data_IF_955460395895
#
_entry.id   IF_955460395895
#
_cell.length_a   1.000
_cell.length_b   1.000
_cell.length_c   1.000
_cell.angle_alpha   90.00
_cell.angle_beta   90.00
_cell.angle_gamma   90.00
#
_symmetry.space_group_name_H-M   'P 1'
#
loop_
_entity.id
_entity.type
_entity.pdbx_description
1 polymer ?
#
# COMPACT_ATOMS: atom_id res chain seq x y z
N UNK A 1 4.61 20.70 -20.21
CA UNK A 1 5.84 19.49 -20.04
C UNK A 1 5.79 20.03 -18.80
N UNK A 2 6.71 19.38 -17.81
CA UNK A 2 7.00 19.09 -16.75
C UNK A 2 8.53 20.03 -16.38
N UNK A 3 8.90 21.15 -16.08
CA UNK A 3 9.92 21.89 -15.72
C UNK A 3 10.39 21.69 -14.20
N UNK A 4 11.42 21.50 -14.09
CA UNK A 4 12.11 21.63 -12.67
C UNK A 4 13.60 22.17 -12.23
N UNK A 5 13.69 23.37 -11.29
CA UNK A 5 15.11 23.98 -11.31
C UNK A 5 14.64 23.32 -10.02
N UNK A 6 16.44 23.51 -9.51
CA UNK A 6 17.02 22.99 -8.27
C UNK A 6 17.94 24.14 -7.59
N UNK A 7 16.79 24.95 -7.06
CA UNK A 7 17.31 26.30 -6.11
C UNK A 7 18.13 26.45 -5.13
N UNK A 8 18.91 25.61 -5.00
CA UNK A 8 20.41 25.37 -3.88
C UNK A 8 21.17 24.47 -4.40
N UNK A 9 22.65 24.01 -3.83
CA UNK A 9 23.83 23.50 -4.32
C UNK A 9 23.82 22.15 -3.97
N UNK A 10 23.66 21.53 -4.75
CA UNK A 10 23.64 19.44 -3.95
C UNK A 10 24.92 18.82 -4.39
N UNK A 11 25.97 19.69 -4.64
CA UNK A 11 27.16 18.83 -5.15
C UNK A 11 27.63 18.19 -4.18
N UNK A 12 27.87 16.82 -4.45
CA UNK A 12 28.58 15.58 -2.82
C UNK A 12 27.77 15.43 -1.63
N UNK A 13 25.92 16.06 -2.13
CA UNK A 13 25.45 15.91 -0.70
C UNK A 13 24.48 14.44 -1.10
N UNK A 14 24.23 13.96 0.15
CA UNK A 14 22.88 12.59 -0.12
C UNK A 14 21.82 13.13 -0.43
N UNK A 15 20.86 12.66 -1.15
CA UNK A 15 19.38 13.45 -1.80
C UNK A 15 18.57 12.09 -1.46
N UNK A 16 17.54 12.51 -0.60
CA UNK A 16 16.21 11.96 -0.54
C UNK A 16 15.14 13.02 -1.89
N UNK A 17 14.35 12.32 -2.73
CA UNK A 17 13.31 12.87 -3.14
C UNK A 17 12.23 11.99 -2.78
N UNK A 18 11.04 12.72 -2.00
CA UNK A 18 9.71 11.62 -1.49
C UNK A 18 8.85 11.77 -2.88
N UNK A 19 8.34 11.28 -3.23
CA UNK A 19 7.61 11.48 -4.32
C UNK A 19 7.30 10.08 -4.53
N UNK A 20 5.65 9.62 -3.70
CA UNK A 20 4.98 8.79 -4.88
C UNK A 20 4.24 8.79 -5.81
N UNK A 21 4.20 7.68 -6.58
CA UNK A 21 3.84 7.81 -7.85
C UNK A 21 2.40 7.57 -8.30
N UNK A 22 1.45 8.52 -6.96
CA UNK A 22 0.05 8.23 -7.58
C UNK A 22 -0.77 8.67 -8.52
N UNK A 23 -1.67 8.93 -8.19
CA UNK A 23 -2.71 9.63 -9.24
C UNK A 23 -2.46 10.96 -9.13
N UNK A 24 -1.52 11.96 -9.92
CA UNK A 24 -1.99 11.53 -11.35
C UNK A 24 -0.64 11.04 -12.24
N UNK A 25 -0.91 9.66 -12.23
CA UNK A 25 0.45 8.57 -12.10
C UNK A 25 1.95 8.78 -13.06
N UNK A 26 1.66 9.55 -14.23
CA UNK A 26 2.11 9.26 -15.26
C UNK A 26 3.15 10.85 -14.85
N UNK A 27 1.96 11.98 -14.57
CA UNK A 27 3.09 13.06 -14.32
C UNK A 27 3.76 13.19 -12.95
N UNK A 28 3.38 12.50 -11.65
CA UNK A 28 4.05 12.14 -10.38
C UNK A 28 5.70 11.82 -10.91
N UNK A 29 5.07 10.45 -11.60
CA UNK A 29 6.42 9.39 -12.42
C UNK A 29 7.34 10.69 -12.97
N UNK A 30 7.01 11.17 -13.76
CA UNK A 30 7.49 12.14 -15.01
C UNK A 30 8.65 13.12 -13.72
N UNK A 31 7.96 13.71 -13.12
CA UNK A 31 8.75 14.90 -12.33
C UNK A 31 9.54 13.95 -11.35
N UNK A 32 9.53 13.06 -11.26
CA UNK A 32 10.64 12.23 -9.74
C UNK A 32 11.54 11.91 -11.09
N UNK A 33 10.90 11.51 -12.08
CA UNK A 33 12.59 11.20 -13.32
C UNK A 33 12.94 12.23 -13.66
N UNK A 34 12.75 13.49 -13.54
CA UNK A 34 13.33 15.06 -14.09
C UNK A 34 13.70 15.53 -13.08
N UNK A 35 13.68 15.01 -11.67
CA UNK A 35 13.95 15.66 -10.55
C UNK A 35 15.45 14.99 -10.22
N UNK A 36 15.56 13.79 -10.22
CA UNK A 36 16.61 12.49 -10.53
C UNK A 36 17.80 13.06 -11.48
N UNK A 37 17.11 12.41 -12.52
CA UNK A 37 18.06 13.88 -13.78
C UNK A 37 19.04 14.87 -12.97
N UNK A 38 17.97 16.16 -12.97
CA UNK A 38 18.64 16.98 -12.01
C UNK A 38 19.80 17.45 -11.34
N UNK A 39 19.44 16.24 -10.31
CA UNK A 39 20.18 16.15 -9.04
C UNK A 39 21.28 15.72 -10.01
N UNK A 40 21.62 14.64 -10.36
CA UNK A 40 22.34 13.93 -10.83
C UNK A 40 23.52 14.58 -11.61
N UNK A 41 23.01 15.59 -12.84
CA UNK A 41 23.89 16.45 -13.45
C UNK A 41 24.23 17.44 -12.57
N UNK A 42 23.11 18.08 -11.03
CA UNK A 42 24.36 18.80 -10.34
C UNK A 42 24.87 18.41 -9.69
N UNK A 43 25.52 16.55 -9.76
CA UNK A 43 26.56 16.31 -9.00
C UNK A 43 26.53 16.13 -7.75
N UNK A 44 25.33 15.55 -7.59
CA UNK A 44 24.88 15.18 -6.11
C UNK A 44 25.04 13.49 -6.15
N UNK A 45 25.95 13.53 -4.55
CA UNK A 45 27.18 12.21 -4.66
C UNK A 45 25.97 10.75 -4.47
N UNK A 46 25.02 10.84 -3.89
CA UNK A 46 23.42 10.21 -3.83
C UNK A 46 22.28 10.15 -4.07
N UNK A 47 21.53 10.23 -4.86
CA UNK A 47 20.09 10.03 -5.10
C UNK A 47 19.05 8.90 -4.66
N UNK A 48 18.60 9.01 -3.48
CA UNK A 48 17.79 7.82 -3.04
C UNK A 48 16.26 8.57 -3.37
N UNK A 49 15.32 7.47 -4.39
CA UNK A 49 14.18 7.90 -4.40
C UNK A 49 13.25 7.14 -3.50
N UNK A 50 12.18 8.08 -2.33
CA UNK A 50 11.50 7.71 -1.58
C UNK A 50 9.90 7.78 -2.48
N UNK A 51 9.52 6.76 -2.63
CA UNK A 51 8.39 6.67 -2.87
C UNK A 51 7.22 5.37 -2.55
N UNK A 52 6.45 6.48 -1.27
CA UNK A 52 5.72 5.91 -0.17
C UNK A 52 4.38 5.13 -0.80
N UNK A 53 4.37 5.08 -1.89
CA UNK A 53 2.89 4.36 -2.96
C UNK A 53 3.81 4.15 -4.11
N UNK A 54 4.30 2.82 -4.67
CA UNK A 54 5.00 2.51 -5.81
C UNK A 54 3.51 2.72 -6.31
N UNK A 55 3.57 3.22 -7.82
CA UNK A 55 2.53 3.33 -9.01
C UNK A 55 2.89 1.96 -10.12
N UNK A 56 1.92 1.57 -10.59
CA UNK A 56 2.13 0.80 -11.32
C UNK A 56 2.43 -0.96 -10.92
N UNK A 57 2.37 -1.07 -9.68
CA UNK A 57 2.70 -2.31 -9.32
C UNK A 57 2.08 -3.47 -9.37
N UNK A 58 0.61 -3.24 -9.64
CA UNK A 58 -0.16 -4.37 -10.64
C UNK A 58 -0.29 -4.88 -11.34
N UNK A 59 0.86 -4.22 -12.33
CA UNK A 59 1.24 -4.92 -13.30
C UNK A 59 2.35 -5.86 -13.39
N UNK A 60 2.61 -6.68 -12.81
CA UNK A 60 3.73 -6.94 -12.04
C UNK A 60 4.37 -8.42 -13.04
N UNK A 61 3.50 -8.86 -14.20
CA UNK A 61 3.24 -10.51 -14.64
C UNK A 61 2.30 -10.49 -16.43
N UNK A 62 2.87 -11.42 -17.01
CA UNK A 62 2.01 -11.81 -17.89
C UNK A 62 1.40 -13.26 -17.66
N UNK A 63 -0.10 -12.98 -16.70
CA UNK A 63 -0.99 -14.10 -17.00
C UNK A 63 -0.83 -15.12 -18.21
N UNK A 64 -0.57 -16.20 -18.43
CA UNK A 64 -0.70 -17.32 -19.30
C UNK A 64 -0.05 -16.66 -20.72
N UNK A 65 0.41 -15.55 -20.36
CA UNK A 65 1.58 -15.18 -21.67
C UNK A 65 0.72 -13.86 -22.59
N UNK A 66 -0.42 -13.94 -21.72
CA UNK A 66 -0.73 -12.61 -22.88
C UNK A 66 -0.22 -10.97 -23.10
N UNK A 67 -0.44 -10.69 -24.29
CA UNK A 67 0.35 -9.69 -24.66
C UNK A 67 0.14 -8.40 -23.68
N UNK A 68 0.49 -8.26 -22.86
CA UNK A 68 0.44 -7.30 -22.03
C UNK A 68 1.89 -7.07 -21.43
N UNK A 69 1.99 -5.56 -21.10
CA UNK A 69 3.00 -4.53 -20.35
C UNK A 69 3.08 -5.34 -19.10
N UNK A 70 4.52 -5.72 -18.62
CA UNK A 70 5.05 -5.80 -17.07
C UNK A 70 5.63 -4.02 -16.58
N UNK A 71 4.16 -3.40 -16.09
CA UNK A 71 4.65 -2.05 -16.54
C UNK A 71 5.34 -1.67 -15.21
N UNK A 72 5.38 -2.32 -14.15
CA UNK A 72 6.06 -2.48 -12.85
C UNK A 72 7.76 -2.25 -13.18
N UNK A 73 8.06 -3.28 -14.38
CA UNK A 73 9.73 -3.51 -14.49
C UNK A 73 9.83 -2.44 -15.51
N UNK A 74 9.10 -1.64 -16.66
CA UNK A 74 9.07 -0.50 -16.97
C UNK A 74 9.48 0.87 -15.96
N UNK A 75 8.72 0.74 -15.61
CA UNK A 75 9.37 1.74 -14.43
C UNK A 75 10.40 1.59 -13.40
N UNK A 76 10.93 0.63 -13.12
CA UNK A 76 11.98 0.37 -12.13
C UNK A 76 12.98 0.86 -13.39
N UNK A 77 12.89 -0.01 -14.47
CA UNK A 77 13.92 0.82 -15.11
C UNK A 77 14.26 2.12 -15.65
N UNK A 78 13.29 2.69 -15.87
CA UNK A 78 12.79 4.47 -15.75
C UNK A 78 13.34 5.17 -15.08
N UNK A 79 13.33 4.30 -13.61
CA UNK A 79 13.70 4.89 -12.36
C UNK A 79 15.53 4.59 -12.43
N UNK A 80 15.29 3.79 -12.58
CA UNK A 80 17.40 2.96 -12.14
C UNK A 80 18.31 4.09 -13.79
N UNK A 81 17.48 3.78 -14.39
CA UNK A 81 18.06 4.94 -15.83
C UNK A 81 18.46 6.31 -15.50
N UNK A 82 17.93 6.88 -14.97
CA UNK A 82 18.13 8.56 -14.60
C UNK A 82 19.14 8.41 -13.62
N UNK A 83 20.01 7.53 -12.59
CA UNK A 83 20.49 7.43 -11.70
C UNK A 83 20.03 7.64 -10.25
N UNK A 84 19.02 7.21 -10.38
CA UNK A 84 18.55 6.90 -8.75
C UNK A 84 19.30 5.79 -7.98
N UNK A 85 20.20 5.71 -6.96
CA UNK A 85 20.97 4.59 -6.36
C UNK A 85 20.04 3.68 -5.34
N UNK A 86 18.91 4.45 -4.78
CA UNK A 86 18.50 3.08 -3.64
C UNK A 86 16.91 3.52 -4.07
N UNK A 87 16.14 2.69 -3.71
CA UNK A 87 14.29 3.06 -3.60
C UNK A 87 14.06 2.52 -1.93
N UNK A 88 13.10 3.48 -1.36
CA UNK A 88 13.09 3.27 -0.24
C UNK A 88 11.41 3.80 -0.48
N UNK A 89 10.64 1.96 -0.35
CA UNK A 89 9.01 2.21 -0.36
C UNK A 89 8.34 1.83 0.52
N UNK A 90 6.65 1.67 0.81
CA UNK A 90 5.87 1.21 1.56
C UNK A 90 5.20 0.09 1.02
N UNK A 91 4.93 -1.57 1.47
CA UNK A 91 4.00 -2.39 0.36
C UNK A 91 4.21 -2.76 -0.66
N UNK A 92 4.88 -3.16 -1.04
CA UNK A 92 4.50 -3.01 -2.52
C UNK A 92 3.70 -4.55 -2.59
N UNK A 93 2.83 -4.22 -3.92
CA UNK A 93 1.75 -4.97 -4.05
C UNK A 93 2.41 -6.31 -4.20
N UNK A 94 3.49 -6.91 -4.97
CA UNK A 94 4.38 -7.93 -4.75
C UNK A 94 5.75 -7.67 -4.06
N UNK A 95 6.21 -7.86 -3.53
CA UNK A 95 7.47 -8.51 -2.72
C UNK A 95 8.86 -8.59 -4.45
N UNK A 96 8.29 -9.20 -4.89
CA UNK A 96 9.19 -9.52 -6.11
C UNK A 96 9.41 -8.62 -6.98
N UNK A 97 8.73 -7.33 -6.45
CA UNK A 97 9.16 -6.11 -7.55
C UNK A 97 10.35 -5.56 -7.44
N UNK A 98 11.16 -5.81 -6.18
CA UNK A 98 12.19 -5.72 -5.37
C UNK A 98 13.53 -5.91 -6.92
N UNK A 99 13.10 -7.36 -7.13
CA UNK A 99 13.85 -7.99 -8.27
C UNK A 99 13.89 -7.25 -9.12
N UNK A 100 13.05 -6.31 -9.79
CA UNK A 100 12.35 -5.67 -10.58
C UNK A 100 14.07 -4.66 -11.30
N UNK A 101 14.63 -4.24 -9.33
CA UNK A 101 15.76 -3.02 -9.57
C UNK A 101 17.02 -3.85 -9.19
N UNK A 102 18.07 -3.26 -10.16
CA UNK A 102 19.40 -3.55 -10.15
C UNK A 102 19.90 -3.10 -8.59
N UNK A 103 19.35 -2.00 -8.15
CA UNK A 103 19.82 -1.12 -7.37
C UNK A 103 18.79 -1.67 -5.84
N UNK A 104 19.46 -1.10 -4.84
CA UNK A 104 18.81 -1.39 -3.64
C UNK A 104 17.33 -1.00 -3.39
N UNK A 105 16.62 -1.72 -3.06
CA UNK A 105 15.13 -1.51 -2.71
C UNK A 105 14.68 -1.49 -1.39
N UNK A 106 14.57 -1.37 -0.38
CA UNK A 106 13.72 -1.25 1.21
C UNK A 106 12.41 -1.14 1.13
N UNK A 107 12.02 -2.18 1.13
CA UNK A 107 10.51 -2.16 1.41
C UNK A 107 10.09 -2.21 2.74
N UNK A 108 9.70 -1.03 2.99
CA UNK A 108 8.98 -0.62 4.59
C UNK A 108 7.56 -0.95 4.44
N UNK A 109 7.48 -2.02 5.36
CA UNK A 109 5.64 -2.54 5.74
C UNK A 109 4.81 -1.68 6.84
N UNK A 110 4.18 -1.23 6.44
CA UNK A 110 3.21 -0.61 7.32
C UNK A 110 2.26 -0.69 8.46
N UNK A 111 2.44 -2.87 8.57
CA UNK A 111 2.12 -3.66 9.19
C UNK A 111 2.06 -3.11 10.96
N UNK A 112 3.52 -2.54 11.48
CA UNK A 112 3.33 -2.48 12.65
C UNK A 112 2.15 -1.37 13.46
N UNK A 113 2.22 -0.59 12.43
CA UNK A 113 1.95 1.24 12.85
C UNK A 113 0.14 0.86 12.66
N UNK A 114 -0.42 0.18 11.59
CA UNK A 114 -1.45 -0.42 11.38
C UNK A 114 -2.05 -1.42 12.70
N UNK A 115 -1.23 -2.48 12.89
CA UNK A 115 -1.51 -3.45 14.13
C UNK A 115 -1.60 -2.50 15.85
N UNK A 116 -0.48 -1.08 15.85
CA UNK A 116 -0.57 -0.73 17.06
C UNK A 116 -1.84 0.48 16.91
N UNK A 117 -2.61 0.53 16.45
CA UNK A 117 -3.42 1.43 15.91
C UNK A 117 -5.17 0.63 16.19
N UNK A 118 -4.98 -0.68 15.52
CA UNK A 118 -6.27 -1.59 16.06
C UNK A 118 -5.87 -1.63 17.64
N UNK A 119 -4.69 -2.37 17.77
CA UNK A 119 -4.88 -2.68 19.49
C UNK A 119 -5.04 -1.59 20.39
N UNK A 120 -4.55 -0.25 20.21
CA UNK A 120 -5.28 0.83 20.47
C UNK A 120 -6.59 1.50 20.99
N UNK A 121 -7.15 0.63 19.80
CA UNK A 121 -9.17 0.68 19.92
C UNK A 121 -9.33 -0.03 20.75
N UNK A 122 -8.78 -1.63 21.21
CA UNK A 122 -9.11 -1.90 22.14
C UNK A 122 -10.25 -3.16 22.10
N UNK A 123 -10.60 -3.39 20.56
CA UNK A 123 -11.62 -4.23 20.26
C UNK A 123 -11.56 -5.49 21.02
N UNK A 124 -12.53 -6.43 21.70
CA UNK A 124 -12.45 -7.60 21.44
C UNK A 124 -12.84 -8.68 20.64
N UNK A 125 -12.69 -9.83 20.77
CA UNK A 125 -13.21 -10.98 19.91
C UNK A 125 -13.07 -10.67 18.56
N UNK A 126 -11.03 -10.34 18.21
CA UNK A 126 -10.77 -9.62 16.87
C UNK A 126 -10.58 -11.13 15.88
N UNK A 127 -11.42 -10.80 14.79
CA UNK A 127 -10.77 -11.98 13.41
C UNK A 127 -9.88 -10.94 12.83
N UNK A 128 -9.50 -11.56 12.15
CA UNK A 128 -8.39 -11.21 11.10
C UNK A 128 -9.02 -11.76 9.85
N UNK A 129 -9.46 -11.41 8.88
CA UNK A 129 -10.15 -11.44 7.40
C UNK A 129 -9.26 -11.18 6.41
N UNK A 130 -8.95 -11.91 5.70
CA UNK A 130 -8.37 -11.76 3.90
C UNK A 130 -9.55 -11.18 3.08
N UNK A 131 -9.99 -10.30 2.75
CA UNK A 131 -10.38 -9.96 1.58
C UNK A 131 -10.41 -10.83 0.17
N UNK A 132 -9.57 -11.34 -0.38
CA UNK A 132 -9.36 -11.90 -1.21
C UNK A 132 -8.37 -13.65 -1.22
N UNK A 133 -8.41 -14.59 -1.90
CA UNK A 133 -6.88 -15.18 -1.78
C UNK A 133 -5.41 -14.44 -1.96
N UNK A 134 -5.52 -13.40 -2.44
CA UNK A 134 -4.01 -13.09 -2.84
C UNK A 134 -3.31 -12.36 -1.31
N UNK A 135 -4.84 -11.61 -0.65
CA UNK A 135 -3.98 -11.28 0.62
C UNK A 135 -3.96 -12.34 1.51
N UNK A 136 -4.05 -13.44 1.53
CA UNK A 136 -4.08 -14.53 2.68
C UNK A 136 -2.59 -14.44 3.58
N UNK A 137 -1.73 -14.31 2.62
CA UNK A 137 -0.29 -14.44 3.40
C UNK A 137 0.12 -13.09 4.31
N UNK A 138 -0.67 -11.79 3.53
CA UNK A 138 -0.64 -10.50 4.56
C UNK A 138 -1.64 -10.87 5.68
N UNK A 139 -3.16 -11.44 5.70
CA UNK A 139 -3.48 -11.55 6.75
C UNK A 139 -3.24 -12.14 7.56
N UNK A 140 -2.45 -13.48 7.49
CA UNK A 140 -1.71 -14.15 8.01
C UNK A 140 -0.58 -13.69 9.30
N UNK A 141 0.10 -13.02 8.83
CA UNK A 141 1.47 -12.40 8.99
C UNK A 141 1.02 -11.56 10.05
N UNK A 142 -0.44 -10.66 9.71
CA UNK A 142 -0.76 -9.36 10.75
C UNK A 142 -1.94 -10.27 12.00
N UNK A 143 -2.37 -11.78 11.26
CA UNK A 143 -3.13 -12.11 12.84
C UNK A 143 -2.31 -13.00 14.11
N UNK A 144 -1.02 -13.18 13.45
CA UNK A 144 0.12 -14.01 14.40
C UNK A 144 0.65 -12.50 15.22
N UNK A 145 0.58 -11.68 14.45
CA UNK A 145 0.96 -10.64 15.15
C UNK A 145 0.33 -10.11 16.21
N UNK A 146 -1.01 -10.25 15.83
CA UNK A 146 -2.04 -9.43 16.83
C UNK A 146 -2.15 -11.13 17.94
N UNK A 147 -1.65 -11.19 18.39
CA UNK A 147 -1.28 -12.34 19.75
C UNK A 147 -2.45 -13.71 19.04
N UNK A 148 -1.83 -14.77 18.08
CA UNK A 148 -2.52 -15.29 16.80
C UNK A 148 -3.96 -15.57 17.35
N UNK A 149 -4.44 -14.09 16.77
CA UNK A 149 -5.94 -13.71 16.43
C UNK A 149 -6.86 -15.04 15.32
N UNK A 150 -7.77 -15.25 15.33
CA UNK A 150 -8.26 -15.99 14.37
C UNK A 150 -7.73 -15.50 13.12
N UNK A 151 -8.11 -16.12 11.73
CA UNK A 151 -8.02 -16.10 10.68
C UNK A 151 -8.90 -16.68 9.31
N UNK A 152 -10.05 -15.61 9.19
CA UNK A 152 -10.94 -16.04 7.99
C UNK A 152 -10.66 -15.71 6.64
N UNK A 153 -11.12 -16.27 5.80
CA UNK A 153 -10.75 -15.71 4.46
C UNK A 153 -12.32 -15.49 3.57
N UNK A 154 -11.86 -14.82 2.68
CA UNK A 154 -13.22 -14.79 1.68
C UNK A 154 -12.17 -15.08 -0.02
N UNK A 155 -13.61 -16.64 0.11
CA UNK A 155 -12.67 -17.27 -1.43
C UNK A 155 -14.18 -16.43 -2.27
N UNK A 156 -13.54 -15.70 -3.54
CA UNK A 156 -14.41 -15.52 -4.46
C UNK A 156 -14.72 -15.92 -5.57
N UNK A 157 -15.47 -16.74 -6.15
CA UNK A 157 -15.52 -17.68 -7.08
C UNK A 157 -16.73 -16.75 -7.90
N UNK A 158 -15.96 -16.57 -9.08
CA UNK A 158 -16.74 -16.12 -10.83
C UNK A 158 -17.32 -17.74 -11.06
N UNK A 159 -18.55 -18.57 -10.99
CA UNK A 159 -18.94 -19.60 -11.91
C UNK A 159 -18.87 -19.13 -13.62
N UNK A 160 -19.10 -18.05 -13.55
CA UNK A 160 -18.82 -17.51 -15.23
C UNK A 160 -18.92 -16.13 -15.24
N UNK A 161 -18.28 -15.72 -16.29
CA UNK A 161 -18.14 -14.29 -16.63
C UNK A 161 -19.92 -13.35 -16.44
N UNK A 162 -20.58 -13.62 -16.59
CA UNK A 162 -22.13 -12.96 -15.96
C UNK A 162 -22.68 -13.50 -14.50
N UNK A 163 -22.36 -14.17 -14.05
CA UNK A 163 -22.65 -14.84 -12.48
C UNK A 163 -22.70 -13.98 -11.30
N UNK A 164 -23.96 -13.95 -10.49
CA UNK A 164 -23.30 -12.91 -9.58
C UNK A 164 -22.09 -13.89 -8.44
N UNK A 165 -21.50 -12.91 -8.02
CA UNK A 165 -20.33 -13.65 -7.19
C UNK A 165 -20.49 -14.26 -5.92
N UNK A 166 -20.60 -15.52 -6.31
CA UNK A 166 -20.51 -16.35 -4.40
C UNK A 166 -18.89 -16.15 -3.55
N UNK A 167 -19.60 -15.69 -2.38
CA UNK A 167 -18.78 -15.33 -1.69
C UNK A 167 -18.57 -16.15 -0.75
N UNK A 168 -17.59 -17.33 -0.59
CA UNK A 168 -17.40 -18.28 0.28
C UNK A 168 -16.62 -17.71 1.51
N UNK A 169 -17.21 -17.88 2.79
CA UNK A 169 -16.67 -17.59 3.64
C UNK A 169 -16.07 -18.90 4.31
N UNK A 170 -14.45 -18.76 5.00
CA UNK A 170 -13.67 -19.51 5.33
C UNK A 170 -13.41 -19.16 6.65
N UNK A 171 -13.60 -19.69 7.95
CA UNK A 171 -13.44 -19.12 9.23
C UNK A 171 -14.97 -18.95 10.03
N UNK A 172 -14.98 -18.87 11.44
CA UNK A 172 -16.15 -18.42 12.39
C UNK A 172 -15.97 -16.46 12.67
N UNK A 173 -16.79 -16.14 12.12
CA UNK A 173 -17.17 -14.51 12.40
C UNK A 173 -18.43 -14.12 12.91
N UNK A 174 -19.15 -15.02 13.40
CA UNK A 174 -20.51 -14.69 13.72
C UNK A 174 -20.02 -14.05 15.58
N UNK A 175 -20.30 -12.99 15.61
CA UNK A 175 -20.14 -12.31 16.97
C UNK A 175 -19.17 -11.31 17.01
N UNK A 176 -18.16 -11.75 15.99
CA UNK A 176 -16.71 -11.13 15.99
C UNK A 176 -16.29 -9.75 15.54
N UNK A 177 -15.59 -8.98 16.17
CA UNK A 177 -14.81 -8.07 15.36
C UNK A 177 -14.14 -8.17 14.02
N UNK A 178 -14.56 -8.16 12.82
CA UNK A 178 -13.61 -8.79 11.45
C UNK A 178 -13.04 -7.54 11.33
N UNK A 179 -11.74 -7.97 10.73
CA UNK A 179 -10.83 -7.08 10.28
C UNK A 179 -10.48 -7.25 9.09
N UNK A 180 -10.63 -7.02 7.55
CA UNK A 180 -9.92 -6.84 7.16
C UNK A 180 -8.50 -6.15 6.13
N UNK A 181 -7.89 -7.07 6.22
CA UNK A 181 -6.61 -6.61 6.16
C UNK A 181 -6.31 -6.68 4.57
N UNK A 182 -5.58 -5.43 3.68
CA UNK A 182 -5.15 -5.49 2.06
C UNK A 182 -4.00 -4.12 2.13
N UNK A 183 -3.12 -4.39 0.91
CA UNK A 183 -2.24 -3.79 1.24
C UNK A 183 -2.46 -2.29 0.03
N UNK A 184 -3.77 -2.35 -0.33
CA UNK A 184 -4.45 -0.95 -0.90
C UNK A 184 -5.88 -1.15 -1.09
N UNK A 185 -6.77 0.23 -0.84
CA UNK A 185 -8.11 0.49 -1.76
C UNK A 185 -8.27 1.04 -2.53
N UNK A 186 -8.63 0.20 -3.37
CA UNK A 186 -8.75 1.61 -5.08
C UNK A 186 -10.15 1.64 -4.97
N UNK A 187 -11.17 0.53 -5.35
CA UNK A 187 -12.37 1.32 -5.74
C UNK A 187 -13.54 1.06 -4.48
N UNK A 188 -13.03 0.70 -3.23
CA UNK A 188 -14.19 0.18 -2.62
C UNK A 188 -14.37 -1.15 -2.57
N UNK A 189 -15.05 -1.40 -3.62
CA UNK A 189 -15.98 -2.52 -3.93
C UNK A 189 -15.52 -4.19 -3.59
N UNK A 190 -14.38 -4.03 -3.24
CA UNK A 190 -13.87 -5.47 -2.93
C UNK A 190 -14.55 -5.90 -1.47
N UNK A 191 -13.99 -4.39 -0.52
CA UNK A 191 -13.67 -3.92 0.82
C UNK A 191 -15.28 -3.90 1.13
N UNK A 192 -16.60 -3.08 0.59
CA UNK A 192 -17.53 -3.13 0.91
C UNK A 192 -18.21 -4.53 0.50
N UNK A 193 -18.17 -5.31 -0.69
CA UNK A 193 -18.61 -6.40 -0.82
C UNK A 193 -18.25 -7.36 0.67
N UNK A 194 -16.92 -7.20 0.67
CA UNK A 194 -16.53 -8.31 1.77
C UNK A 194 -17.01 -7.77 2.93
N UNK A 195 -17.63 -6.60 3.53
CA UNK A 195 -17.98 -5.86 4.64
C UNK A 195 -19.89 -6.78 4.77
N UNK A 196 -20.37 -6.37 3.61
CA UNK A 196 -21.79 -6.74 3.36
C UNK A 196 -21.48 -8.59 3.68
N UNK A 197 -21.37 -9.45 3.27
CA UNK A 197 -20.85 -10.99 3.24
C UNK A 197 -20.50 -11.58 4.78
N UNK A 198 -19.21 -10.48 5.29
CA UNK A 198 -19.34 -10.75 6.91
C UNK A 198 -20.53 -10.14 7.61
N UNK A 199 -21.13 -9.12 7.46
CA UNK A 199 -22.18 -8.69 8.13
C UNK A 199 -23.75 -10.11 7.97
N UNK A 200 -23.29 -10.29 6.95
CA UNK A 200 -24.57 -11.57 6.76
C UNK A 200 -24.40 -13.27 7.55
N UNK A 201 -22.68 -13.08 7.68
CA UNK A 201 -22.52 -14.07 8.53
C UNK A 201 -22.47 -13.87 9.97
N UNK A 202 -23.03 -12.39 10.55
CA UNK A 202 -23.22 -12.73 12.01
C UNK A 202 -21.95 -11.96 12.59
N UNK A 203 -21.00 -11.31 11.50
CA UNK A 203 -20.08 -10.20 11.76
C UNK A 203 -20.87 -8.86 13.19
N UNK A 204 -20.03 -8.83 14.22
CA UNK A 204 -20.92 -7.59 15.07
C UNK A 204 -20.09 -6.29 14.45
N UNK A 205 -19.11 -6.28 14.37
CA UNK A 205 -18.07 -5.22 13.41
C UNK A 205 -17.24 -5.28 12.70
N UNK A 206 -17.36 -4.52 11.15
CA UNK A 206 -16.24 -4.68 10.43
C UNK A 206 -15.51 -3.48 9.98
N UNK A 207 -14.02 -3.76 10.21
CA UNK A 207 -13.17 -2.79 10.25
C UNK A 207 -12.64 -3.15 8.31
N UNK A 208 -11.66 -2.16 7.94
CA UNK A 208 -11.12 -2.31 7.31
C UNK A 208 -9.60 -1.53 7.20
N UNK A 209 -8.42 -2.31 7.50
CA UNK A 209 -7.20 -1.72 7.40
C UNK A 209 -6.61 -2.17 5.92
N UNK A 210 -5.64 -0.90 5.54
CA UNK A 210 -5.36 -0.80 4.16
C UNK A 210 -4.20 0.23 4.28
N UNK A 211 -2.76 -0.26 3.34
CA UNK A 211 -1.88 0.69 3.21
C UNK A 211 -2.38 2.06 2.54
N UNK A 212 -2.78 1.44 1.35
CA UNK A 212 -2.89 2.57 0.46
C UNK A 212 -4.13 3.46 -0.09
N UNK A 213 -4.43 4.34 0.45
CA UNK A 213 -5.65 4.76 0.12
C UNK A 213 -5.89 5.11 -1.25
N UNK A 214 -5.68 4.73 -2.49
CA UNK A 214 -5.64 4.71 -3.69
C UNK A 214 -7.08 5.54 -4.01
N UNK A 215 -8.06 5.00 -3.61
CA UNK A 215 -10.07 5.73 -3.74
C UNK A 215 -9.92 5.92 -4.71
N UNK A 216 -10.36 5.74 -6.25
CA UNK A 216 -10.38 5.89 -7.17
C UNK A 216 -11.94 5.91 -7.65
N UNK A 217 -12.18 6.63 -8.82
CA UNK A 217 -13.63 6.73 -9.06
C UNK A 217 -14.66 7.04 -8.02
N UNK A 218 -15.72 5.54 -7.60
CA UNK A 218 -16.39 5.73 -7.00
C UNK A 218 -15.89 5.57 -5.49
N UNK A 219 -14.64 5.16 -5.08
CA UNK A 219 -14.88 4.71 -3.91
C UNK A 219 -15.23 5.44 -2.29
N UNK A 220 -15.42 6.56 -2.44
CA UNK A 220 -15.68 7.09 -1.36
C UNK A 220 -17.81 7.24 -1.82
N UNK A 221 -17.76 7.16 -2.71
CA UNK A 221 -19.63 6.64 -2.65
C UNK A 221 -19.78 5.40 -2.10
N UNK A 222 -18.58 4.52 -2.79
CA UNK A 222 -19.07 2.63 -2.80
C UNK A 222 -18.70 2.61 -0.55
N UNK A 223 -18.15 3.30 0.24
CA UNK A 223 -17.83 3.44 1.24
C UNK A 223 -18.79 3.94 2.20
N UNK A 224 -19.22 5.12 1.75
CA UNK A 224 -20.29 5.63 2.92
C UNK A 224 -21.55 5.09 2.36
N UNK A 225 -21.97 4.45 1.41
CA UNK A 225 -22.92 3.80 1.11
C UNK A 225 -22.97 1.94 1.74
N UNK A 226 -22.10 1.74 2.06
CA UNK A 226 -21.56 0.34 2.92
C UNK A 226 -22.15 -0.04 3.74
N UNK A 227 -21.65 -1.29 4.41
CA UNK A 227 -22.42 -1.52 5.93
C UNK A 227 -21.00 -1.78 6.42
N UNK A 228 -19.08 -1.19 6.24
CA UNK A 228 -18.24 -1.01 6.71
C UNK A 228 -18.65 0.07 7.81
N UNK A 229 -17.70 -0.49 9.30
CA UNK A 229 -17.77 0.53 9.61
C UNK A 229 -16.54 1.43 9.86
N UNK A 230 -15.77 1.10 9.37
CA UNK A 230 -14.16 1.67 9.24
C UNK A 230 -13.07 1.34 8.59
N UNK A 231 -12.99 2.42 7.78
CA UNK A 231 -11.69 2.11 6.51
C UNK A 231 -10.50 2.96 7.30
N UNK A 232 -9.58 2.32 7.84
CA UNK A 232 -8.16 3.13 8.19
C UNK A 232 -7.15 2.76 7.23
N UNK A 233 -6.69 3.93 6.43
CA UNK A 233 -5.68 3.97 5.57
C UNK A 233 -4.23 4.56 6.63
N UNK A 234 -3.13 4.73 5.40
CA UNK A 234 -1.83 5.53 5.61
C UNK A 234 -1.50 6.81 4.78
N UNK A 235 -0.96 7.99 5.19
CA UNK A 235 -0.89 8.71 4.44
C UNK A 235 0.18 8.50 3.26
N UNK A 236 0.21 7.48 2.49
CA UNK A 236 1.08 6.93 1.57
C UNK A 236 0.62 7.76 0.44
N UNK A 237 -0.44 7.89 0.21
CA UNK A 237 -1.52 8.43 -0.76
C UNK A 237 -2.14 9.77 -0.11
N UNK A 238 -2.12 11.12 -0.75
CA UNK A 238 -2.66 12.54 -0.06
C UNK A 238 -4.64 11.69 -0.44
N UNK A 239 -5.62 12.07 0.48
CA UNK A 239 -6.77 11.54 0.30
C UNK A 239 -7.04 13.12 -0.15
N UNK A 240 -8.28 12.68 -1.01
CA UNK A 240 -9.09 13.62 -1.79
C UNK A 240 -10.05 14.76 -0.33
N UNK A 241 -10.86 15.87 -0.64
CA UNK A 241 -11.42 16.68 -0.12
C UNK A 241 -12.73 15.60 0.25
N UNK A 242 -13.22 14.82 -0.55
CA UNK A 242 -14.81 14.50 -0.41
C UNK A 242 -13.95 12.67 0.51
N UNK A 243 -12.99 12.37 0.79
CA UNK A 243 -12.42 11.23 1.21
C UNK A 243 -12.19 12.30 2.99
N UNK A 244 -11.32 13.41 2.92
CA UNK A 244 -11.46 13.34 4.30
C UNK A 244 -12.33 14.30 4.78
N UNK A 245 -13.24 14.36 4.01
CA UNK A 245 -15.16 14.41 4.73
C UNK A 245 -15.77 13.05 4.98
N UNK A 246 -15.62 11.95 4.55
CA UNK A 246 -16.27 10.71 4.70
C UNK A 246 -16.11 10.62 6.05
N UNK A 247 -16.84 10.01 6.79
CA UNK A 247 -16.58 9.82 8.72
C UNK A 247 -16.36 8.78 8.91
N UNK A 248 -16.24 7.65 8.03
CA UNK A 248 -15.63 6.21 8.02
C UNK A 248 -14.12 5.87 7.65
N UNK A 249 -13.93 6.86 6.95
CA UNK A 249 -12.41 7.05 6.58
C UNK A 249 -11.59 7.62 7.85
N UNK A 250 -10.59 7.06 7.94
CA UNK A 250 -9.48 7.20 8.78
C UNK A 250 -7.84 7.00 7.93
N UNK A 251 -7.15 8.56 8.41
CA UNK A 251 -5.77 8.44 7.91
C UNK A 251 -5.04 8.43 9.14
N UNK A 252 -3.71 7.47 9.14
CA UNK A 252 -2.58 7.06 9.69
C UNK A 252 -1.04 7.88 9.25
N UNK A 253 -0.13 8.46 9.87
CA UNK A 253 1.12 9.07 9.51
C UNK A 253 1.79 7.77 9.38
N UNK A 254 2.46 7.50 8.22
CA UNK A 254 3.35 7.33 8.51
C UNK A 254 4.69 8.14 8.47
N UNK A 255 5.33 9.03 8.72
CA UNK A 255 5.78 10.23 8.84
C UNK A 255 7.32 9.57 9.63
N UNK A 256 6.73 9.21 10.63
CA UNK A 256 7.86 8.53 12.23
C UNK A 256 8.35 7.33 11.15
N UNK A 257 8.01 6.84 10.42
CA UNK A 257 8.74 5.44 10.14
C UNK A 257 9.37 5.90 8.85
N UNK A 258 8.71 6.50 8.24
CA UNK A 258 9.62 7.09 6.85
C UNK A 258 10.65 7.52 7.50
N UNK A 259 10.89 8.78 8.15
CA UNK A 259 11.84 9.19 8.94
C UNK A 259 12.99 8.69 9.27
N UNK A 260 12.62 7.73 9.76
CA UNK A 260 13.49 6.56 10.82
C UNK A 260 14.27 5.72 9.45
N UNK A 261 13.19 5.36 8.74
CA UNK A 261 13.71 4.96 7.31
C UNK A 261 15.09 5.85 6.65
N UNK A 262 14.34 6.57 6.11
CA UNK A 262 15.43 7.70 5.58
C UNK A 262 17.10 8.25 6.72
N UNK A 263 16.65 8.31 7.89
CA UNK A 263 17.94 8.35 8.92
C UNK A 263 18.46 7.41 8.88
N UNK A 264 17.44 6.10 8.91
CA UNK A 264 19.02 5.03 8.49
C UNK A 264 19.86 4.45 7.47
N UNK A 265 18.96 5.24 6.28
CA UNK A 265 19.71 4.96 4.84
C UNK A 265 20.49 5.97 4.92
N UNK A 266 20.98 7.14 5.34
CA UNK A 266 21.84 8.16 5.37
C UNK A 266 22.75 7.54 6.60
N UNK A 267 22.68 7.13 7.70
CA UNK A 267 23.19 7.06 8.40
C UNK A 267 24.13 5.19 8.26
N UNK A 268 23.79 4.53 6.90
CA UNK A 268 24.29 3.19 6.84
C UNK A 268 23.83 2.16 8.09
N UNK A 269 22.71 2.55 8.56
CA UNK A 269 22.12 1.65 9.88
C UNK A 269 21.57 0.58 8.79
N UNK A 270 21.58 -0.74 9.95
CA UNK A 270 20.19 -1.69 9.08
C UNK A 270 18.65 -1.28 9.27
N UNK A 271 17.87 -1.47 8.58
CA UNK A 271 16.27 -1.06 8.52
C UNK A 271 15.76 -2.18 8.65
N UNK A 272 16.40 -3.40 8.72
CA UNK A 272 15.63 -4.91 9.17
C UNK A 272 15.12 -5.14 10.69
N UNK A 273 16.05 -4.04 11.52
CA UNK A 273 15.87 -3.34 12.61
C UNK A 273 14.79 -2.83 12.93
N UNK A 274 14.10 -2.20 12.23
CA UNK A 274 12.69 -1.48 12.34
C UNK A 274 11.58 -2.24 12.32
N UNK A 275 11.83 -3.75 11.65
CA UNK A 275 10.75 -4.86 11.91
C UNK A 275 10.80 -5.74 12.71
N UNK A 276 11.77 -5.82 13.85
CA UNK A 276 12.02 -6.93 14.63
C UNK A 276 12.61 -8.09 14.29
N UNK A 277 13.86 -8.36 13.03
CA UNK A 277 14.35 -9.43 12.48
C UNK A 277 15.52 -9.52 13.27
#
# INVERSE_FOLDING_TARGET
>A
EITVEINENVRGKDVFIIQSTCAPSNDNLMELIVMADALRRASAARVTAVIPYFGYARQDRRVRSARVPITAKVVADMISAVGINRVLTVDLHADQIQGFFDIPVDNVYATPLLLDDLQRQGYDNVTVVSPDVGGVVRARAFAKLLDDADLAIIDKRRPRANEAQIMHLIGDVAGKTCVLIDDMCDTGGTLCAAAKALKEHGAERVLAYATHPILSGKAIENISNSVLDELVVTDTIPLSKEALECPQIRQLSMSDIMAEAVRRVCNEESISAMFGA
#
